data_IF_273341741426
#
_entry.id   IF_273341741426
#
_cell.length_a   1.000
_cell.length_b   1.000
_cell.length_c   1.000
_cell.angle_alpha   90.00
_cell.angle_beta   90.00
_cell.angle_gamma   90.00
#
_symmetry.space_group_name_H-M   'P 1'
#
loop_
_entity.id
_entity.type
_entity.pdbx_description
1 polymer ?
#
# COMPACT_ATOMS: atom_id res chain seq x y z
N UNK A 1 -13.88 19.25 7.32
CA UNK A 1 -13.47 18.56 6.83
C UNK A 1 -13.01 16.98 7.40
N UNK A 2 -13.43 15.84 7.03
CA UNK A 2 -13.26 14.43 8.07
C UNK A 2 -11.78 14.46 8.44
N UNK A 3 -10.98 14.59 9.31
CA UNK A 3 -9.65 14.57 9.61
C UNK A 3 -8.74 13.08 9.52
N UNK A 4 -9.75 12.15 9.70
CA UNK A 4 -9.70 10.95 9.63
C UNK A 4 -9.16 10.18 8.14
N UNK A 5 -9.93 11.02 7.31
CA UNK A 5 -9.92 10.35 5.61
C UNK A 5 -8.94 11.17 5.34
N UNK A 6 -8.62 12.03 5.95
CA UNK A 6 -7.10 13.14 4.86
C UNK A 6 -6.05 12.16 5.57
N UNK A 7 -6.23 12.02 6.49
CA UNK A 7 -4.81 11.27 7.09
C UNK A 7 -4.28 9.54 6.65
N UNK A 8 -5.71 9.13 6.69
CA UNK A 8 -5.24 7.90 5.65
C UNK A 8 -5.21 8.12 4.14
N UNK A 9 -5.48 8.99 3.34
CA UNK A 9 -5.08 9.34 2.12
C UNK A 9 -3.55 9.72 2.24
N UNK A 10 -3.38 10.68 3.19
CA UNK A 10 -1.73 10.70 3.01
C UNK A 10 -1.25 9.58 3.32
N UNK A 11 -1.45 8.54 4.01
CA UNK A 11 -0.78 7.43 4.16
C UNK A 11 -0.67 6.44 3.05
N UNK A 12 -1.44 6.44 2.05
CA UNK A 12 -1.62 6.06 0.78
C UNK A 12 -0.99 6.53 -0.03
N UNK A 13 -0.57 7.94 -0.32
CA UNK A 13 -0.09 8.43 -0.93
C UNK A 13 1.47 8.75 -0.60
N UNK A 14 1.89 8.58 0.73
CA UNK A 14 3.38 7.93 1.17
C UNK A 14 3.39 6.12 0.17
N UNK A 15 2.35 5.19 0.82
CA UNK A 15 2.78 3.72 0.07
C UNK A 15 3.55 3.77 -0.96
N UNK A 16 4.05 2.31 -0.70
CA UNK A 16 4.79 2.20 -2.11
C UNK A 16 3.72 1.01 -3.30
N UNK A 17 2.64 1.83 -2.96
CA UNK A 17 1.58 0.50 -3.70
C UNK A 17 1.43 1.32 -5.38
N UNK A 18 1.01 1.05 -6.28
CA UNK A 18 1.33 1.57 -7.87
C UNK A 18 0.30 2.92 -7.92
N UNK A 19 0.65 3.57 -8.32
CA UNK A 19 -0.07 5.05 -8.61
C UNK A 19 -1.89 4.47 -9.11
N UNK A 20 -2.08 3.52 -9.56
CA UNK A 20 -3.32 3.45 -10.09
C UNK A 20 -4.12 2.98 -9.06
N UNK A 21 -3.66 2.46 -7.76
CA UNK A 21 -3.77 1.91 -6.89
C UNK A 21 -4.37 2.87 -6.15
N UNK A 22 -3.19 3.96 -5.96
CA UNK A 22 -3.36 5.07 -5.22
C UNK A 22 -4.63 5.58 -5.25
N UNK A 23 -4.71 6.35 -6.92
CA UNK A 23 -5.71 6.72 -7.41
C UNK A 23 -7.17 5.95 -7.10
N UNK A 24 -7.42 5.02 -7.42
CA UNK A 24 -8.71 4.16 -7.02
C UNK A 24 -9.23 4.44 -5.64
N UNK A 25 -8.01 4.09 -4.49
CA UNK A 25 -8.21 4.02 -3.21
C UNK A 25 -8.44 5.62 -2.79
N UNK A 26 -8.09 6.21 -3.13
CA UNK A 26 -8.46 7.78 -2.72
C UNK A 26 -9.61 8.31 -3.27
N UNK A 27 -9.89 8.08 -5.04
CA UNK A 27 -11.02 8.66 -5.17
C UNK A 27 -12.18 8.32 -4.57
N UNK A 28 -12.37 6.80 -4.36
CA UNK A 28 -13.37 5.93 -3.59
C UNK A 28 -12.83 6.26 -1.95
N UNK A 29 -12.40 6.37 -1.38
CA UNK A 29 -12.21 7.12 0.08
C UNK A 29 -12.81 8.83 0.46
N UNK A 30 -13.37 9.83 -1.08
CA UNK A 30 -13.20 10.91 -1.19
C UNK A 30 -15.01 11.01 -1.48
N UNK A 31 -14.94 9.76 -2.50
CA UNK A 31 -16.32 9.77 -2.64
C UNK A 31 -17.62 8.99 -1.30
N UNK A 32 -17.15 7.73 -0.79
CA UNK A 32 -17.77 6.75 -0.24
C UNK A 32 -17.21 6.80 1.33
N UNK A 33 -16.20 7.71 1.55
CA UNK A 33 -15.69 7.73 3.04
C UNK A 33 -15.46 6.43 3.37
N UNK A 34 -14.64 6.17 4.93
CA UNK A 34 -13.82 4.98 4.78
C UNK A 34 -14.90 3.74 5.42
N UNK A 35 -14.93 2.95 4.21
CA UNK A 35 -16.35 2.08 4.63
C UNK A 35 -15.20 0.56 4.44
N UNK A 36 -16.17 -0.16 5.62
CA UNK A 36 -15.67 -1.82 5.33
C UNK A 36 -14.73 -2.42 4.39
N UNK A 37 -15.53 -2.10 3.24
CA UNK A 37 -14.33 -2.59 2.01
C UNK A 37 -13.32 -2.19 1.82
N UNK A 38 -12.98 -0.72 1.86
CA UNK A 38 -12.24 0.30 1.76
C UNK A 38 -11.22 -0.21 2.91
N UNK A 39 -11.53 -0.73 3.86
CA UNK A 39 -10.42 -1.31 4.96
C UNK A 39 -9.71 -2.44 4.58
N UNK A 40 -9.92 -3.53 4.25
CA UNK A 40 -10.15 -4.83 3.83
C UNK A 40 -9.10 -4.22 2.45
N UNK A 41 -9.46 -3.58 1.52
CA UNK A 41 -8.43 -3.37 0.26
C UNK A 41 -7.40 -2.34 0.64
N UNK A 42 -7.40 -1.86 1.74
CA UNK A 42 -6.07 -1.29 1.88
C UNK A 42 -5.26 -2.39 2.57
N UNK A 43 -5.97 -2.89 3.86
CA UNK A 43 -5.48 -4.02 4.28
C UNK A 43 -4.63 -5.16 3.48
N UNK A 44 -5.32 -5.26 2.38
CA UNK A 44 -4.99 -6.34 1.55
C UNK A 44 -3.83 -6.24 0.87
N UNK A 45 -3.66 -4.33 0.49
CA UNK A 45 -2.66 -3.89 -0.23
C UNK A 45 -1.22 -4.12 0.58
N UNK A 46 -1.67 -3.08 1.76
CA UNK A 46 -0.46 -3.20 2.63
C UNK A 46 0.14 -4.45 3.33
N UNK A 47 -0.58 -5.66 2.80
CA UNK A 47 0.15 -7.00 3.16
C UNK A 47 0.78 -7.40 2.17
N UNK A 48 0.17 -7.30 0.59
CA UNK A 48 0.66 -7.88 -0.28
C UNK A 48 1.71 -6.62 -0.72
N UNK A 49 2.07 -5.58 -0.26
CA UNK A 49 3.07 -4.62 -0.37
C UNK A 49 4.16 -5.18 0.68
N UNK A 50 4.34 -5.99 1.81
CA UNK A 50 5.30 -6.43 2.20
C UNK A 50 5.94 -7.49 2.13
N UNK A 51 4.78 -8.48 1.70
CA UNK A 51 4.88 -9.84 0.80
C UNK A 51 6.44 -9.73 -0.46
N UNK A 52 6.14 -8.56 -1.30
CA UNK A 52 6.73 -7.97 -2.29
C UNK A 52 8.27 -7.58 -1.51
N UNK A 53 7.95 -6.58 -1.03
CA UNK A 53 9.91 -6.27 0.13
C UNK A 53 10.27 -7.55 0.55
N UNK A 54 9.60 -8.67 0.96
CA UNK A 54 10.43 -9.51 1.57
C UNK A 54 11.12 -10.55 0.56
N UNK A 55 10.01 -10.30 -0.70
CA UNK A 55 10.89 -11.47 -1.63
C UNK A 55 12.57 -10.75 -2.01
N UNK A 56 12.10 -9.44 -2.55
CA UNK A 56 13.18 -8.45 -3.02
C UNK A 56 14.25 -8.83 -2.55
N UNK A 57 14.11 -8.53 -1.03
CA UNK A 57 15.22 -8.90 -0.09
C UNK A 57 16.04 -10.06 0.21
N UNK A 58 15.10 -11.21 -0.11
CA UNK A 58 15.22 -12.30 -0.02
C UNK A 58 16.33 -12.54 -1.53
N UNK A 59 16.27 -11.90 -2.64
CA UNK A 59 16.77 -12.21 -4.06
C UNK A 59 18.00 -11.49 -3.79
N UNK A 60 17.80 -9.93 -3.35
CA UNK A 60 19.21 -9.24 -3.17
C UNK A 60 20.38 -10.15 -2.44
N UNK A 61 19.88 -10.43 -1.57
CA UNK A 61 20.35 -11.47 -0.53
C UNK A 61 21.02 -12.49 -1.09
N UNK A 62 20.57 -13.53 -1.79
CA UNK A 62 20.77 -14.46 -2.95
C UNK A 62 21.70 -13.97 -4.06
N UNK A 63 21.41 -12.64 -4.31
CA UNK A 63 22.75 -12.01 -5.40
C UNK A 63 23.97 -11.82 -4.84
N UNK A 64 23.80 -11.20 -3.81
CA UNK A 64 25.09 -11.04 -2.80
C UNK A 64 25.65 -12.22 -2.40
N UNK A 65 25.05 -13.18 -1.90
CA UNK A 65 25.94 -14.77 -1.82
C UNK A 65 26.29 -15.24 -3.05
N UNK A 66 26.02 -15.02 -4.12
CA UNK A 66 26.30 -15.34 -5.38
C UNK A 66 27.62 -14.78 -5.17
N UNK A 67 28.19 -13.63 -5.42
CA UNK A 67 29.32 -12.80 -5.43
C UNK A 67 30.45 -13.18 -4.44
N UNK A 68 30.11 -14.13 -3.70
CA UNK A 68 31.92 -14.53 -2.80
C UNK A 68 31.77 -15.75 -3.49
#
# INVERSE_FOLDING_TARGET
MDTKIENIISLIEQSDLDQTIKDILIRDLRAEGLTDFLREQIKAYCAEGIQKLDAMLEQAKQQKEAQQ
#
